data_IF_069003066391
#
_entry.id   IF_069003066391
#
_cell.length_a   1.000
_cell.length_b   1.000
_cell.length_c   1.000
_cell.angle_alpha   90.00
_cell.angle_beta   90.00
_cell.angle_gamma   90.00
#
_symmetry.space_group_name_H-M   'P 1'
#
loop_
_entity.id
_entity.type
_entity.pdbx_description
1 polymer ?
#
# COMPACT_ATOMS: atom_id res chain seq x y z
N UNK A 1 -32.19 22.97 20.26
CA UNK A 1 -32.59 21.31 21.94
C UNK A 1 -31.29 22.90 22.61
N UNK A 2 -32.08 23.87 23.10
CA UNK A 2 -30.59 24.60 23.85
C UNK A 2 -30.57 24.04 25.55
N UNK A 3 -29.70 23.90 25.60
CA UNK A 3 -29.32 23.84 27.23
C UNK A 3 -28.93 25.02 27.26
N UNK A 4 -29.61 25.45 28.88
CA UNK A 4 -29.34 26.85 29.41
C UNK A 4 -28.92 26.38 30.73
N UNK A 5 -27.72 27.40 31.06
CA UNK A 5 -27.24 28.51 30.16
C UNK A 5 -26.02 27.96 29.49
N UNK A 6 -26.47 28.60 27.84
CA UNK A 6 -25.14 28.66 26.66
C UNK A 6 -23.93 27.94 26.77
N UNK A 7 -23.17 27.95 28.23
CA UNK A 7 -21.66 28.08 29.23
C UNK A 7 -21.83 26.97 29.48
N UNK A 8 -23.77 26.03 29.86
CA UNK A 8 -23.21 25.14 31.00
C UNK A 8 -22.36 23.70 30.60
N UNK A 9 -22.07 23.32 29.79
CA UNK A 9 -20.62 22.75 29.69
C UNK A 9 -19.72 23.24 30.04
N UNK A 10 -19.19 23.83 29.85
CA UNK A 10 -17.88 24.71 30.21
C UNK A 10 -17.95 24.86 31.93
N UNK A 11 -19.19 25.12 32.53
CA UNK A 11 -19.58 24.95 33.80
C UNK A 11 -19.23 23.77 34.46
N UNK A 12 -19.64 23.05 33.73
CA UNK A 12 -19.43 21.76 34.80
C UNK A 12 -18.36 20.61 34.16
N UNK A 13 -17.42 21.58 33.63
CA UNK A 13 -16.19 20.73 32.85
C UNK A 13 -16.15 19.74 31.58
N UNK A 14 -17.33 19.69 31.51
CA UNK A 14 -17.74 18.45 30.48
C UNK A 14 -16.85 18.83 29.38
N UNK A 15 -16.39 19.63 28.73
CA UNK A 15 -15.08 20.08 27.60
C UNK A 15 -13.81 19.32 28.03
N UNK A 16 -13.33 19.55 29.18
CA UNK A 16 -12.36 18.87 29.69
C UNK A 16 -12.48 17.15 29.46
N UNK A 17 -13.28 16.40 29.78
CA UNK A 17 -13.75 15.29 29.71
C UNK A 17 -13.63 14.86 27.92
N UNK A 18 -14.25 15.71 27.14
CA UNK A 18 -14.13 15.39 25.55
C UNK A 18 -12.93 15.48 25.22
N UNK A 19 -11.76 16.15 25.77
CA UNK A 19 -10.86 16.99 25.43
C UNK A 19 -9.94 15.60 25.99
N UNK A 20 -10.34 15.25 27.10
CA UNK A 20 -9.49 13.72 27.74
C UNK A 20 -9.60 12.72 27.18
N UNK A 21 -11.17 12.62 26.76
CA UNK A 21 -11.37 11.45 25.84
C UNK A 21 -10.95 11.11 24.37
N UNK A 22 -10.66 13.02 23.57
CA UNK A 22 -10.31 12.53 21.97
C UNK A 22 -8.88 11.75 22.41
N UNK A 23 -8.02 12.56 22.91
CA UNK A 23 -6.66 12.20 23.52
C UNK A 23 -6.36 10.75 23.73
N UNK A 24 -7.49 9.72 23.97
CA UNK A 24 -7.30 8.11 24.00
C UNK A 24 -8.09 7.76 22.87
N UNK A 25 -8.43 8.15 22.23
CA UNK A 25 -8.93 7.93 20.72
C UNK A 25 -7.67 7.23 19.81
N UNK A 26 -7.77 5.99 19.32
CA UNK A 26 -7.32 5.28 18.57
C UNK A 26 -7.09 5.05 17.27
N UNK A 27 -8.36 6.13 16.66
CA UNK A 27 -8.42 6.64 15.59
C UNK A 27 -8.80 8.01 15.36
N UNK A 28 -8.45 8.79 13.83
CA UNK A 28 -9.14 10.11 13.51
C UNK A 28 -10.62 9.56 13.12
N UNK A 29 -11.46 8.50 13.20
CA UNK A 29 -12.74 8.46 12.73
C UNK A 29 -13.40 8.69 14.15
N UNK A 30 -12.64 8.27 15.02
CA UNK A 30 -13.75 8.07 16.98
C UNK A 30 -13.11 9.66 17.01
N UNK A 31 -12.20 10.37 16.80
CA UNK A 31 -12.04 12.19 17.27
C UNK A 31 -12.90 12.42 16.75
N UNK A 32 -13.35 12.47 15.49
CA UNK A 32 -14.01 13.32 14.75
C UNK A 32 -15.83 12.65 15.37
N UNK A 33 -15.83 11.56 16.07
CA UNK A 33 -16.94 11.10 16.63
C UNK A 33 -16.97 11.87 18.37
N UNK A 34 -15.98 12.23 18.65
CA UNK A 34 -15.78 12.85 20.08
C UNK A 34 -16.20 13.95 19.91
N UNK A 35 -16.01 15.11 18.85
CA UNK A 35 -15.83 16.48 18.21
C UNK A 35 -17.61 16.36 18.63
N UNK A 36 -18.08 15.20 18.35
CA UNK A 36 -20.22 15.67 17.85
C UNK A 36 -20.99 15.38 19.27
N UNK A 37 -19.60 14.76 20.21
CA UNK A 37 -20.74 14.66 21.39
C UNK A 37 -20.96 16.11 21.88
N UNK A 38 -22.29 16.04 22.67
CA UNK A 38 -22.73 17.17 23.48
C UNK A 38 -23.07 16.38 24.56
N UNK A 39 -23.60 17.51 25.51
CA UNK A 39 -24.46 16.89 26.92
C UNK A 39 -25.67 16.79 26.76
N UNK A 40 -26.13 15.43 27.27
CA UNK A 40 -26.78 14.75 27.10
C UNK A 40 -28.64 15.15 28.37
N UNK A 41 -29.92 15.18 28.02
CA UNK A 41 -30.34 15.26 29.16
C UNK A 41 -31.67 14.22 28.66
N UNK A 42 -32.09 13.08 27.88
CA UNK A 42 -32.58 12.23 27.76
C UNK A 42 -32.61 11.40 28.44
N UNK A 43 -33.27 10.66 28.92
CA UNK A 43 -32.76 9.39 30.41
C UNK A 43 -32.82 8.61 29.24
N UNK A 44 -32.95 8.09 28.02
CA UNK A 44 -32.91 6.99 27.36
C UNK A 44 -31.84 6.67 26.43
N UNK A 45 -31.43 8.13 26.07
CA UNK A 45 -30.38 8.20 25.13
C UNK A 45 -29.30 8.20 26.15
N UNK A 46 -28.97 8.81 27.03
CA UNK A 46 -28.24 8.81 28.36
C UNK A 46 -27.51 7.18 28.76
N UNK A 47 -28.64 6.66 29.09
CA UNK A 47 -28.82 4.88 29.51
C UNK A 47 -28.10 3.92 28.67
N UNK A 48 -29.24 4.21 26.87
CA UNK A 48 -28.44 3.52 26.59
C UNK A 48 -26.77 3.26 26.21
N UNK A 49 -26.43 4.66 26.18
CA UNK A 49 -24.68 5.46 25.56
C UNK A 49 -24.02 4.72 27.19
N UNK A 50 -24.42 4.48 28.30
CA UNK A 50 -23.96 4.15 29.51
C UNK A 50 -23.47 2.38 29.01
N UNK A 51 -25.06 2.09 28.91
CA UNK A 51 -24.90 0.28 28.90
C UNK A 51 -24.06 0.50 27.66
N UNK A 52 -23.71 0.88 26.36
CA UNK A 52 -23.20 0.18 25.45
C UNK A 52 -21.40 0.23 25.81
N UNK A 53 -21.42 1.14 26.69
CA UNK A 53 -20.07 1.94 27.65
C UNK A 53 -19.79 0.59 28.02
N UNK A 54 -20.45 -0.06 28.93
CA UNK A 54 -20.42 -1.16 30.19
C UNK A 54 -20.31 -2.06 29.08
N UNK A 55 -21.12 -2.91 27.77
CA UNK A 55 -20.79 -3.76 27.33
C UNK A 55 -19.20 -3.48 26.88
N UNK A 56 -18.89 -2.53 25.98
CA UNK A 56 -17.45 -2.47 25.64
C UNK A 56 -16.60 -2.96 26.25
N UNK A 57 -17.20 -2.16 27.86
CA UNK A 57 -15.59 -2.66 29.20
C UNK A 57 -15.52 -3.33 29.27
N UNK A 58 -17.01 -4.81 28.90
CA UNK A 58 -16.49 -6.30 29.58
C UNK A 58 -15.94 -6.77 28.39
N UNK A 59 -15.58 -6.48 27.02
CA UNK A 59 -14.79 -6.77 26.08
C UNK A 59 -13.40 -6.64 26.37
N UNK A 60 -12.89 -5.54 26.30
CA UNK A 60 -11.66 -5.02 26.80
C UNK A 60 -11.30 -5.87 28.33
N UNK A 61 -12.46 -6.25 29.24
CA UNK A 61 -11.72 -6.71 30.47
C UNK A 61 -11.37 -8.19 30.63
N UNK A 62 -12.77 -8.96 29.34
CA UNK A 62 -12.46 -10.27 28.88
C UNK A 62 -11.04 -10.43 28.12
N UNK A 63 -10.46 -11.71 27.88
CA UNK A 63 -9.59 -12.14 26.84
C UNK A 63 -9.93 -12.61 25.74
N UNK A 64 -11.22 -12.00 25.28
CA UNK A 64 -11.65 -11.77 24.05
C UNK A 64 -10.73 -10.85 23.27
N UNK A 65 -10.23 -10.94 22.21
CA UNK A 65 -9.49 -10.20 21.11
C UNK A 65 -10.51 -9.71 20.32
N UNK A 66 -10.96 -8.52 20.40
CA UNK A 66 -12.10 -7.37 19.81
C UNK A 66 -11.00 -6.88 19.05
N UNK A 67 -11.14 -6.79 17.44
CA UNK A 67 -10.16 -6.37 16.71
C UNK A 67 -10.73 -4.83 16.97
N UNK A 68 -9.01 -4.43 17.34
CA UNK A 68 -8.66 -3.01 17.10
C UNK A 68 -7.63 -2.39 16.51
N UNK A 69 -7.51 -2.81 15.40
CA UNK A 69 -6.57 -2.09 15.08
C UNK A 69 -7.37 -1.75 13.09
N UNK A 70 -6.31 -0.72 12.55
CA UNK A 70 -6.56 -0.21 11.02
C UNK A 70 -7.66 0.44 10.78
N UNK A 71 -8.47 1.12 11.61
CA UNK A 71 -9.38 1.84 11.77
C UNK A 71 -8.72 3.54 10.87
N UNK A 72 -8.53 3.26 9.40
CA UNK A 72 -7.69 4.12 8.68
C UNK A 72 -9.61 4.82 8.02
N UNK A 73 -9.11 6.22 8.31
CA UNK A 73 -10.33 7.68 7.57
C UNK A 73 -9.93 7.72 6.36
N UNK A 74 -11.00 6.90 5.29
CA UNK A 74 -10.02 6.71 3.34
C UNK A 74 -11.32 7.83 3.01
N UNK A 75 -12.20 8.32 4.05
CA UNK A 75 -13.69 9.38 3.00
C UNK A 75 -13.27 9.92 2.18
N UNK A 76 -12.38 10.40 1.94
CA UNK A 76 -11.99 11.83 1.22
C UNK A 76 -11.18 10.85 0.07
N UNK A 77 -11.08 9.85 0.25
CA UNK A 77 -10.36 9.01 -0.87
C UNK A 77 -11.47 8.50 -2.07
N UNK A 78 -12.08 7.93 -0.97
CA UNK A 78 -13.70 6.92 -1.43
C UNK A 78 -14.51 8.13 -2.44
N UNK A 79 -14.46 9.53 -1.07
CA UNK A 79 -15.37 10.50 -2.51
C UNK A 79 -14.66 11.14 -3.79
N UNK A 80 -12.99 10.96 -4.12
CA UNK A 80 -12.71 11.13 -5.13
C UNK A 80 -12.85 10.20 -5.98
N UNK A 81 -12.79 9.05 -6.19
CA UNK A 81 -12.72 7.56 -6.67
C UNK A 81 -14.48 8.21 -7.18
N UNK A 82 -15.33 8.39 -6.73
CA UNK A 82 -16.54 8.98 -8.03
C UNK A 82 -16.36 9.97 -9.03
N UNK A 83 -15.39 10.53 -9.28
CA UNK A 83 -15.28 10.93 -10.69
C UNK A 83 -14.90 9.86 -11.58
N UNK A 84 -15.47 9.90 -12.56
CA UNK A 84 -14.86 8.76 -13.62
C UNK A 84 -13.54 9.11 -14.03
N UNK A 85 -12.90 8.01 -14.01
CA UNK A 85 -11.28 7.65 -14.45
C UNK A 85 -10.62 8.08 -13.42
N UNK A 86 -11.02 8.30 -12.50
CA UNK A 86 -10.24 8.40 -10.79
C UNK A 86 -10.13 7.37 -10.18
N UNK A 87 -9.02 6.77 -9.76
CA UNK A 87 -8.51 5.10 -9.47
C UNK A 87 -7.83 5.93 -7.89
N UNK A 88 -7.71 4.74 -7.03
CA UNK A 88 -7.33 4.39 -5.82
C UNK A 88 -5.62 4.16 -5.48
N UNK A 89 -4.95 4.90 -4.92
CA UNK A 89 -3.57 4.70 -5.00
C UNK A 89 -3.60 2.81 -4.17
N UNK A 90 -2.31 2.45 -4.62
CA UNK A 90 -2.49 0.63 -3.76
C UNK A 90 -2.28 1.17 -2.37
N UNK A 91 -1.29 2.28 -1.74
CA UNK A 91 -1.66 2.25 -0.31
C UNK A 91 -2.92 2.04 0.34
N UNK A 92 -3.52 3.15 -0.45
CA UNK A 92 -5.07 3.43 0.02
C UNK A 92 -5.81 2.34 -0.53
N UNK A 93 -5.73 1.61 -1.25
CA UNK A 93 -6.34 0.15 -1.45
C UNK A 93 -5.94 -0.76 -0.24
N UNK A 94 -5.16 -0.56 0.35
CA UNK A 94 -4.62 -1.87 1.33
C UNK A 94 -4.87 -1.27 2.80
N UNK A 95 -5.25 0.30 2.63
CA UNK A 95 -5.75 0.36 3.71
C UNK A 95 -7.40 -0.42 3.95
N UNK A 96 -8.03 0.31 2.87
CA UNK A 96 -9.26 0.18 2.63
C UNK A 96 -9.34 -1.53 3.16
N UNK A 97 -8.82 -2.47 2.40
CA UNK A 97 -8.93 -3.39 2.78
C UNK A 97 -8.50 -4.25 4.00
N UNK A 98 -7.42 -3.37 5.19
CA UNK A 98 -7.39 -3.77 5.78
C UNK A 98 -8.87 -3.31 7.14
N UNK A 99 -9.02 -2.10 6.78
CA UNK A 99 -10.59 -1.45 7.77
C UNK A 99 -11.99 -2.45 7.14
N UNK A 100 -12.23 -3.02 5.70
CA UNK A 100 -12.90 -3.77 5.74
C UNK A 100 -12.92 -4.95 6.64
N UNK A 101 -11.73 -5.35 6.43
CA UNK A 101 -11.16 -7.27 7.24
C UNK A 101 -11.74 -6.75 8.69
N UNK A 102 -11.14 -5.64 9.78
CA UNK A 102 -11.72 -4.99 10.73
C UNK A 102 -13.55 -5.07 11.07
N UNK A 103 -13.94 -4.44 10.22
CA UNK A 103 -15.57 -4.63 10.36
C UNK A 103 -15.72 -5.90 10.34
N UNK A 104 -15.72 -6.91 8.95
CA UNK A 104 -15.51 -7.90 8.80
C UNK A 104 -15.85 -8.78 10.32
N UNK A 105 -14.41 -8.59 10.33
CA UNK A 105 -14.55 -9.06 12.23
C UNK A 105 -14.84 -8.85 13.19
N UNK A 106 -15.33 -7.68 13.44
CA UNK A 106 -16.23 -6.87 14.24
C UNK A 106 -17.84 -7.64 14.15
N UNK A 107 -18.34 -7.66 12.93
CA UNK A 107 -19.51 -8.33 12.33
C UNK A 107 -19.64 -9.93 12.97
N UNK A 108 -19.08 -10.86 12.67
CA UNK A 108 -18.84 -11.79 12.83
C UNK A 108 -18.83 -11.85 14.64
N UNK A 109 -17.45 -11.25 14.89
CA UNK A 109 -17.51 -11.24 16.56
C UNK A 109 -18.59 -11.03 16.98
N UNK A 110 -19.82 -10.24 17.13
CA UNK A 110 -21.02 -10.14 17.43
C UNK A 110 -21.72 -11.33 17.12
N UNK A 111 -21.84 -11.59 15.99
CA UNK A 111 -22.52 -12.50 15.18
C UNK A 111 -22.78 -14.07 16.08
N UNK A 112 -21.23 -14.20 16.34
CA UNK A 112 -20.30 -15.38 17.15
C UNK A 112 -21.45 -15.45 18.74
N UNK A 113 -20.88 -14.60 19.15
CA UNK A 113 -21.45 -14.44 20.89
C UNK A 113 -23.17 -14.42 21.22
N UNK A 114 -23.80 -14.77 21.76
CA UNK A 114 -24.65 -15.44 22.22
C UNK A 114 -24.99 -13.35 22.60
N UNK A 115 -26.48 -13.84 21.93
CA UNK A 115 -27.87 -12.49 22.15
C UNK A 115 -27.45 -11.78 23.21
N UNK A 116 -27.45 -12.52 24.35
CA UNK A 116 -27.65 -11.99 25.76
C UNK A 116 -26.26 -11.05 26.68
N UNK A 117 -25.07 -11.22 25.74
CA UNK A 117 -24.18 -10.70 26.73
C UNK A 117 -23.72 -9.44 26.04
N UNK A 118 -24.13 -8.70 25.02
CA UNK A 118 -24.09 -7.57 24.55
C UNK A 118 -24.97 -7.16 23.17
N UNK A 119 -26.14 -6.92 23.29
CA UNK A 119 -27.36 -7.08 23.01
C UNK A 119 -27.01 -4.91 22.43
N UNK A 120 -27.13 -4.22 22.97
CA UNK A 120 -26.58 -3.17 22.15
C UNK A 120 -25.69 -2.47 21.12
N UNK A 121 -24.55 -3.28 21.96
CA UNK A 121 -23.37 -3.57 20.57
C UNK A 121 -23.96 -4.28 19.40
N UNK A 122 -24.61 -5.04 19.77
CA UNK A 122 -24.81 -6.28 18.43
C UNK A 122 -26.11 -5.69 17.66
N UNK A 123 -26.92 -4.70 18.54
CA UNK A 123 -27.60 -3.78 17.50
C UNK A 123 -26.78 -2.78 16.84
N UNK A 124 -26.24 -2.01 17.37
CA UNK A 124 -24.83 -0.93 17.01
C UNK A 124 -25.08 -1.57 15.76
N UNK A 125 -23.76 -2.69 15.87
CA UNK A 125 -23.06 -3.31 14.62
C UNK A 125 -24.31 -3.81 13.11
N UNK A 126 -25.50 -4.54 13.94
CA UNK A 126 -26.93 -4.98 12.83
C UNK A 126 -26.90 -3.78 11.83
N UNK A 127 -26.71 -2.55 12.11
CA UNK A 127 -27.12 -1.87 10.78
C UNK A 127 -25.50 -1.26 9.79
N UNK A 128 -24.54 -2.50 10.10
CA UNK A 128 -23.69 -2.14 9.08
C UNK A 128 -23.77 -3.19 8.01
N UNK A 129 -23.60 -3.01 6.66
CA UNK A 129 -23.57 -3.51 5.52
C UNK A 129 -21.97 -3.57 4.87
N UNK A 130 -21.99 -5.07 4.95
CA UNK A 130 -20.64 -4.83 4.11
C UNK A 130 -20.19 -6.25 3.17
N UNK A 131 -20.17 -5.65 1.74
CA UNK A 131 -20.31 -6.42 0.26
C UNK A 131 -19.27 -7.32 0.55
N UNK A 132 -19.19 -8.07 0.71
CA UNK A 132 -17.57 -9.11 0.97
C UNK A 132 -17.12 -9.65 -0.41
N UNK A 133 -17.86 -9.59 -1.47
CA UNK A 133 -17.34 -9.10 -3.00
C UNK A 133 -15.98 -8.33 -2.93
N UNK A 134 -16.36 -7.13 -2.19
CA UNK A 134 -14.93 -5.58 -2.36
C UNK A 134 -13.69 -6.70 -1.79
N UNK A 135 -13.95 -7.22 -0.22
CA UNK A 135 -12.64 -7.91 0.50
C UNK A 135 -12.09 -8.60 -0.31
N UNK A 136 -13.05 -9.95 -1.14
CA UNK A 136 -12.60 -11.24 -1.99
C UNK A 136 -12.01 -10.12 -3.29
N UNK A 137 -12.25 -8.93 -4.07
CA UNK A 137 -11.50 -8.78 -4.93
C UNK A 137 -10.33 -8.24 -4.52
N UNK A 138 -10.51 -7.22 -3.20
CA UNK A 138 -8.91 -6.79 -2.71
C UNK A 138 -8.14 -8.03 -2.44
N UNK A 139 -8.09 -9.37 -2.16
CA UNK A 139 -7.51 -10.19 -1.85
C UNK A 139 -7.30 -10.98 -2.97
N UNK A 140 -7.48 -10.89 -4.26
CA UNK A 140 -6.83 -11.06 -5.43
C UNK A 140 -6.10 -10.44 -6.14
N UNK A 141 -6.21 -8.65 -5.80
CA UNK A 141 -5.29 -8.29 -6.35
C UNK A 141 -4.19 -7.64 -5.22
N UNK A 142 -4.65 -7.51 -3.72
CA UNK A 142 -3.50 -7.42 -3.22
C UNK A 142 -2.85 -8.24 -2.63
N UNK A 143 -1.64 -8.12 -2.16
CA UNK A 143 -0.94 -9.40 -1.07
C UNK A 143 -0.81 -9.15 0.24
N UNK A 144 -0.58 -9.60 1.26
CA UNK A 144 -0.53 -9.40 3.03
C UNK A 144 0.26 -8.32 3.66
N UNK A 145 1.31 -7.64 2.22
CA UNK A 145 2.33 -6.72 2.45
C UNK A 145 1.67 -5.26 1.39
N UNK A 146 -0.03 -5.22 0.86
CA UNK A 146 -0.08 -4.34 -0.21
C UNK A 146 0.84 -4.17 -1.15
N UNK A 147 1.01 -4.76 -1.68
CA UNK A 147 1.52 -4.84 -2.93
C UNK A 147 0.81 -5.89 -3.55
N UNK A 148 0.63 -5.13 -5.17
CA UNK A 148 -0.11 -6.16 -6.26
C UNK A 148 0.35 -7.21 -6.80
N UNK A 149 -0.46 -8.49 -6.71
CA UNK A 149 0.24 -9.92 -7.02
C UNK A 149 0.41 -9.62 -8.52
N UNK A 150 1.04 -10.68 -8.37
CA UNK A 150 1.39 -10.69 -10.16
C UNK A 150 0.03 -11.41 -10.92
N UNK A 151 -0.33 -12.01 -10.07
CA UNK A 151 -2.06 -12.80 -10.75
C UNK A 151 -3.20 -11.86 -10.36
N UNK A 152 -3.00 -10.36 -10.45
CA UNK A 152 -4.02 -9.81 -10.30
C UNK A 152 -4.70 -9.65 -11.67
N UNK A 153 -4.33 -9.52 -12.61
CA UNK A 153 -4.69 -10.39 -14.10
C UNK A 153 -3.89 -10.35 -14.78
N UNK A 154 -4.20 -11.34 -15.74
CA UNK A 154 -3.94 -11.97 -16.53
C UNK A 154 -2.78 -11.57 -17.52
N UNK A 155 -2.88 -10.32 -17.86
CA UNK A 155 -1.74 -9.17 -18.65
C UNK A 155 -0.99 -8.94 -17.64
N UNK A 156 -0.90 -8.44 -16.27
CA UNK A 156 0.25 -7.95 -15.64
C UNK A 156 0.63 -9.54 -15.24
N UNK A 157 0.23 -10.77 -15.50
CA UNK A 157 1.37 -11.87 -15.37
C UNK A 157 2.36 -12.02 -16.19
N UNK A 158 1.50 -11.92 -17.74
CA UNK A 158 2.23 -11.90 -18.50
C UNK A 158 3.70 -11.09 -18.64
N UNK A 159 3.00 -9.58 -19.05
CA UNK A 159 4.12 -8.29 -18.74
C UNK A 159 5.17 -9.11 -17.99
N UNK A 160 5.16 -9.36 -16.47
CA UNK A 160 5.94 -9.65 -15.24
C UNK A 160 6.63 -10.78 -15.95
N UNK A 161 6.51 -11.80 -16.45
CA UNK A 161 7.10 -12.60 -16.85
C UNK A 161 7.90 -12.59 -17.93
N UNK A 162 7.35 -11.39 -18.66
CA UNK A 162 8.26 -11.32 -20.23
C UNK A 162 9.08 -10.73 -19.52
N UNK A 163 8.82 -9.13 -19.04
CA UNK A 163 10.27 -8.72 -18.08
C UNK A 163 11.05 -9.26 -17.26
N UNK A 164 11.01 -10.50 -16.35
CA UNK A 164 11.72 -11.71 -16.10
C UNK A 164 12.64 -11.71 -16.99
N UNK A 165 12.11 -12.68 -18.24
CA UNK A 165 12.86 -13.29 -19.17
C UNK A 165 13.57 -12.26 -19.96
N UNK A 166 12.90 -11.15 -20.36
CA UNK A 166 14.45 -9.99 -21.18
C UNK A 166 15.47 -9.38 -20.03
N UNK A 167 14.99 -9.24 -18.71
CA UNK A 167 16.01 -9.15 -17.92
C UNK A 167 17.43 -10.73 -17.60
N UNK A 168 16.54 -11.87 -17.77
CA UNK A 168 17.69 -12.91 -17.67
C UNK A 168 18.44 -12.44 -19.44
N UNK A 169 17.64 -12.29 -20.14
CA UNK A 169 18.30 -12.43 -21.56
C UNK A 169 19.58 -11.40 -21.37
N UNK A 170 19.11 -9.99 -21.12
CA UNK A 170 20.03 -8.95 -21.27
C UNK A 170 21.38 -9.70 -20.32
N UNK A 171 21.11 -9.93 -18.83
CA UNK A 171 22.31 -10.36 -18.20
C UNK A 171 23.45 -11.33 -18.91
N UNK A 172 22.33 -12.69 -19.49
CA UNK A 172 23.55 -13.73 -19.95
C UNK A 172 24.17 -12.95 -21.48
N UNK A 173 23.42 -11.95 -22.14
CA UNK A 173 24.19 -11.33 -23.09
C UNK A 173 25.30 -10.53 -22.79
N UNK A 174 25.26 -9.60 -22.04
CA UNK A 174 25.86 -8.55 -21.37
C UNK A 174 27.17 -9.40 -20.60
N UNK A 175 26.87 -10.79 -20.00
CA UNK A 175 27.98 -11.74 -19.81
C UNK A 175 28.74 -12.29 -20.63
N UNK A 176 28.25 -12.79 -21.81
CA UNK A 176 28.78 -13.35 -23.17
C UNK A 176 29.57 -11.94 -23.89
N UNK A 177 29.30 -10.97 -23.93
CA UNK A 177 30.10 -9.82 -24.23
C UNK A 177 31.16 -10.11 -23.56
N UNK A 178 30.76 -9.77 -22.52
CA UNK A 178 32.28 -9.58 -21.55
C UNK A 178 33.47 -10.73 -21.79
N UNK A 179 32.94 -11.98 -21.39
CA UNK A 179 33.58 -13.14 -21.94
C UNK A 179 34.37 -13.26 -22.71
N UNK A 180 33.71 -12.37 -24.20
CA UNK A 180 34.12 -12.85 -25.06
C UNK A 180 35.49 -11.26 -25.35
N UNK A 181 35.17 -10.38 -24.74
CA UNK A 181 36.27 -9.33 -24.89
C UNK A 181 37.19 -9.57 -24.08
N UNK A 182 37.47 -10.53 -22.55
CA UNK A 182 38.21 -10.54 -21.88
C UNK A 182 39.01 -11.71 -22.79
N UNK A 183 38.05 -12.70 -23.24
CA UNK A 183 39.60 -13.96 -24.42
C UNK A 183 39.95 -13.48 -25.30
N UNK A 184 39.58 -12.17 -25.85
CA UNK A 184 40.47 -11.27 -26.42
C UNK A 184 41.63 -10.57 -26.72
N UNK A 185 41.44 -9.81 -25.30
CA UNK A 185 42.14 -9.04 -24.04
C UNK A 185 42.16 -7.80 -24.41
N UNK A 186 40.61 -7.64 -25.00
CA UNK A 186 40.14 -5.75 -24.56
C UNK A 186 39.64 -5.44 -23.47
N UNK A 187 39.39 -5.99 -22.62
CA UNK A 187 39.19 -5.70 -21.09
C UNK A 187 40.09 -5.88 -20.19
N UNK A 188 40.48 -4.69 -19.37
CA UNK A 188 41.95 -4.75 -18.17
C UNK A 188 41.67 -5.83 -17.32
N UNK A 189 42.58 -6.55 -16.68
CA UNK A 189 42.62 -7.40 -15.96
C UNK A 189 41.76 -6.72 -14.45
N UNK A 190 41.32 -7.71 -13.79
CA UNK A 190 40.35 -7.71 -12.52
C UNK A 190 39.20 -6.92 -12.67
N UNK A 191 38.98 -5.85 -14.24
CA UNK A 191 37.45 -5.29 -14.21
C UNK A 191 36.68 -6.58 -14.56
N UNK A 192 35.22 -6.25 -14.48
CA UNK A 192 33.89 -6.49 -14.33
C UNK A 192 33.02 -5.81 -15.02
N UNK A 193 31.51 -6.51 -15.63
CA UNK A 193 30.61 -5.47 -15.35
C UNK A 193 30.12 -4.04 -14.87
N UNK A 194 29.63 -3.21 -14.92
CA UNK A 194 29.46 -2.16 -13.84
C UNK A 194 28.81 -1.56 -14.19
N UNK A 195 27.48 -0.60 -14.12
CA UNK A 195 26.57 0.25 -14.28
C UNK A 195 27.57 1.69 -14.22
N UNK A 196 26.98 2.31 -15.34
CA UNK A 196 27.10 3.40 -15.21
C UNK A 196 25.71 4.57 -15.92
N UNK A 197 25.82 5.42 -15.03
CA UNK A 197 24.25 6.29 -15.31
C UNK A 197 22.91 5.38 -15.48
N UNK A 198 22.80 4.24 -14.36
CA UNK A 198 22.02 3.06 -14.18
C UNK A 198 21.90 2.94 -15.61
N UNK A 199 22.77 2.47 -16.55
CA UNK A 199 23.21 1.37 -17.80
C UNK A 199 24.23 0.45 -17.33
N UNK A 200 23.89 -0.81 -17.61
CA UNK A 200 25.45 -2.22 -17.80
C UNK A 200 26.05 -1.72 -18.95
N UNK A 201 27.29 -1.44 -18.70
CA UNK A 201 28.10 -1.03 -19.82
C UNK A 201 29.71 -2.21 -19.06
N UNK A 202 30.35 -2.68 -20.29
CA UNK A 202 31.51 -3.15 -20.27
C UNK A 202 32.87 -2.35 -20.40
N UNK A 203 33.78 -2.50 -19.51
CA UNK A 203 34.83 -1.89 -19.29
C UNK A 203 36.02 -2.15 -20.73
N UNK A 204 36.61 -1.23 -21.14
CA UNK A 204 37.39 -1.66 -22.86
C UNK A 204 38.66 -0.43 -22.75
N UNK A 205 39.45 -1.27 -23.04
CA UNK A 205 40.40 -0.36 -23.05
C UNK A 205 40.83 0.36 -24.44
N UNK A 206 40.80 1.58 -23.56
CA UNK A 206 40.70 2.72 -25.30
C UNK A 206 41.72 2.39 -26.35
N UNK A 207 42.57 1.88 -26.37
CA UNK A 207 42.78 1.23 -28.06
C UNK A 207 41.95 0.42 -28.69
N UNK A 208 40.98 -0.36 -27.70
CA UNK A 208 39.97 -1.62 -28.69
C UNK A 208 38.63 -0.99 -28.63
N UNK A 209 38.65 0.72 -28.44
CA UNK A 209 37.22 1.34 -28.20
C UNK A 209 36.07 1.16 -29.67
N UNK A 210 36.59 0.51 -30.67
CA UNK A 210 35.64 0.05 -31.34
C UNK A 210 35.65 -1.35 -31.83
N UNK A 211 36.06 -2.42 -30.87
CA UNK A 211 36.01 -3.74 -30.92
C UNK A 211 34.62 -4.19 -30.52
N UNK A 212 34.08 -3.54 -29.77
CA UNK A 212 32.47 -4.22 -29.12
C UNK A 212 31.86 -3.05 -29.86
N UNK A 213 30.52 -3.24 -30.83
CA UNK A 213 30.08 -2.40 -31.72
C UNK A 213 28.66 -1.50 -30.23
N UNK A 214 28.58 -0.53 -29.48
CA UNK A 214 27.80 0.28 -28.39
C UNK A 214 28.22 1.18 -28.68
N UNK A 215 27.52 1.76 -27.33
CA UNK A 215 27.78 3.50 -27.03
C UNK A 215 28.22 3.78 -25.91
N UNK A 216 29.68 4.36 -26.15
CA UNK A 216 30.28 5.01 -24.94
C UNK A 216 29.31 5.69 -24.21
N UNK A 217 29.64 5.29 -22.73
CA UNK A 217 28.66 5.94 -21.41
C UNK A 217 29.97 6.81 -20.18
N UNK A 218 30.68 6.37 -20.28
CA UNK A 218 31.94 6.90 -19.41
C UNK A 218 33.55 6.73 -20.44
N UNK A 219 34.69 7.24 -19.25
CA UNK A 219 36.07 7.31 -19.52
C UNK A 219 36.35 7.27 -18.45
N UNK A 220 37.35 6.45 -17.76
CA UNK A 220 37.94 6.44 -16.78
C UNK A 220 38.99 8.09 -16.50
N UNK A 221 39.30 8.03 -15.36
CA UNK A 221 39.89 9.39 -15.23
C UNK A 221 41.45 9.20 -16.01
N UNK A 222 41.95 8.13 -16.12
CA UNK A 222 43.26 8.11 -16.68
C UNK A 222 43.04 8.29 -18.02
N UNK A 223 41.97 8.10 -18.73
CA UNK A 223 41.48 7.90 -20.39
C UNK A 223 41.70 6.47 -20.70
N UNK A 224 42.36 5.62 -20.16
CA UNK A 224 42.85 4.43 -20.37
C UNK A 224 41.57 3.18 -20.83
N UNK A 225 40.48 3.82 -20.09
CA UNK A 225 39.28 2.41 -19.76
C UNK A 225 38.45 3.73 -20.31
N UNK A 226 37.42 2.78 -21.50
CA UNK A 226 35.86 3.27 -22.07
C UNK A 226 34.78 2.26 -21.71
N UNK A 227 33.96 3.22 -20.98
CA UNK A 227 32.45 2.04 -20.58
C UNK A 227 32.14 1.78 -21.83
N UNK A 228 31.36 1.06 -22.04
CA UNK A 228 30.62 0.54 -23.32
C UNK A 228 29.28 -0.37 -23.00
N UNK A 229 28.13 0.66 -23.82
CA UNK A 229 27.26 -0.37 -23.57
C UNK A 229 26.97 -1.32 -24.98
N UNK A 230 26.54 -2.11 -24.58
CA UNK A 230 26.84 -3.19 -26.23
C UNK A 230 25.38 -2.63 -26.88
N UNK A 231 25.36 -2.60 -28.68
CA UNK A 231 24.40 -1.99 -28.99
C UNK A 231 22.90 -3.18 -28.96
N UNK A 232 23.46 -4.39 -28.66
CA UNK A 232 22.12 -5.90 -28.69
C UNK A 232 21.76 -5.43 -27.61
N UNK A 233 22.58 -4.29 -26.07
CA UNK A 233 21.90 -4.71 -25.04
C UNK A 233 21.18 -3.68 -24.79
N UNK A 234 21.55 -2.28 -25.06
CA UNK A 234 20.69 -0.99 -25.61
C UNK A 234 19.19 -1.37 -26.24
N UNK A 235 19.08 -2.09 -27.42
CA UNK A 235 17.97 -2.52 -28.00
C UNK A 235 17.10 -3.19 -26.90
N UNK A 236 17.47 -4.39 -26.33
CA UNK A 236 16.79 -5.29 -25.07
C UNK A 236 16.59 -3.97 -24.21
N UNK A 237 17.32 -3.35 -24.12
CA UNK A 237 16.76 -1.97 -22.34
C UNK A 237 15.72 -1.41 -23.04
N UNK A 238 15.42 -1.25 -24.28
CA UNK A 238 14.71 -0.43 -24.79
C UNK A 238 13.41 -1.44 -24.43
N UNK A 239 12.95 -2.52 -24.67
CA UNK A 239 12.11 -3.24 -24.97
C UNK A 239 11.70 -3.31 -23.58
N UNK A 240 12.58 -3.85 -22.35
CA UNK A 240 12.24 -3.78 -20.59
C UNK A 240 11.63 -1.99 -20.51
N UNK A 241 12.02 -1.15 -20.76
CA UNK A 241 11.38 -0.04 -20.75
C UNK A 241 10.24 -0.08 -21.20
N UNK A 242 10.02 -0.02 -22.29
CA UNK A 242 8.25 -0.65 -22.77
C UNK A 242 7.29 -1.11 -21.79
N UNK A 243 8.07 -2.36 -21.82
CA UNK A 243 7.45 -2.91 -20.44
C UNK A 243 7.10 -2.97 -19.04
N UNK A 244 7.70 -2.35 -18.88
CA UNK A 244 7.82 -0.89 -17.67
C UNK A 244 6.33 -0.70 -17.50
N UNK A 245 6.60 0.18 -18.62
CA UNK A 245 5.73 0.86 -18.93
C UNK A 245 4.46 0.41 -18.75
N UNK A 246 4.36 -0.48 -19.53
CA UNK A 246 3.25 -1.52 -19.83
C UNK A 246 2.41 -1.43 -18.46
N UNK A 247 3.36 -2.28 -17.55
CA UNK A 247 2.81 -2.67 -16.28
C UNK A 247 2.19 -1.62 -15.59
N UNK A 248 2.78 -0.48 -15.62
CA UNK A 248 2.12 0.51 -15.13
C UNK A 248 0.59 0.75 -15.44
N UNK A 249 0.49 0.84 -16.78
CA UNK A 249 -0.49 0.99 -17.17
C UNK A 249 -1.98 0.13 -16.89
N UNK A 250 -1.25 -1.14 -16.60
CA UNK A 250 -1.88 -2.11 -16.33
C UNK A 250 -2.48 -2.04 -15.07
N UNK A 251 -1.46 -1.88 -13.90
CA UNK A 251 -1.70 -1.58 -12.68
C UNK A 251 -3.15 -0.67 -12.49
N UNK A 252 -2.58 0.64 -12.86
CA UNK A 252 -3.56 1.56 -13.34
C UNK A 252 -4.88 1.35 -13.63
N UNK A 253 -5.42 0.40 -14.59
CA UNK A 253 -6.64 -0.12 -14.57
C UNK A 253 -6.95 -1.20 -14.22
N UNK A 254 -6.29 -2.12 -13.27
CA UNK A 254 -6.52 -2.30 -12.48
C UNK A 254 -7.50 -2.06 -11.22
#
# INVERSE_FOLDING_TARGET
>A
MGLYPKHFEQKIGFENIRISLKGLCISSLGEAFVDKICFLNNFNNISKLLIQVEEFKKILLSEDNFPTDHYYDITSELNKVIVAGAFLETDVLFDLKRSLNTISEIIIYFKKNEEALYPLLKKLSSSVFLDKSIINQLKIILDDKGKIRDSASPVLLQIRQELISKHSTVAKRIAQVMNNARKQGWVPDNMEVSIRNGRMVIPVLAAYKRSIKGFIHDESATGQTIFIEPADVFEMNNDIRELENAEKREIQKI
#
